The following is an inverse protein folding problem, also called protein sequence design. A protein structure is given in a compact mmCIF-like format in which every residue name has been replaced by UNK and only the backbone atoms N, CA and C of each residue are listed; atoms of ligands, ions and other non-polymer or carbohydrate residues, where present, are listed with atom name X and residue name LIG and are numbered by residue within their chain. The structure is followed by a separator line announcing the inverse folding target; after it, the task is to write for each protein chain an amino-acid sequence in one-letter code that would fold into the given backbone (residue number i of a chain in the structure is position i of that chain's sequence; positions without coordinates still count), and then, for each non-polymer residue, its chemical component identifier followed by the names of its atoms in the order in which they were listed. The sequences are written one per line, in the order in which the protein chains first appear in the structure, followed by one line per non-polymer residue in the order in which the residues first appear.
data_IF_891052612287
#
_entry.id   IF_891052612287
#
_cell.length_a   1.000
_cell.length_b   1.000
_cell.length_c   1.000
_cell.angle_alpha   90.00
_cell.angle_beta   90.00
_cell.angle_gamma   90.00
#
_symmetry.space_group_name_H-M   'P 1'
#
loop_
_entity.id
_entity.type
_entity.pdbx_description
1 polymer ?
#
# COMPACT_ATOMS: atom_id res chain seq x y z
N UNK A 1 -3.97 8.14 -14.81
CA UNK A 1 -5.14 7.23 -14.77
C UNK A 1 -5.72 6.34 -13.62
N UNK A 2 -6.51 7.50 -12.76
CA UNK A 2 -6.55 6.66 -11.31
C UNK A 2 -7.92 5.45 -11.21
N UNK A 3 -7.73 4.18 -11.05
CA UNK A 3 -8.28 3.14 -11.11
C UNK A 3 -8.77 2.51 -9.80
N UNK A 4 -10.40 3.09 -9.91
CA UNK A 4 -11.63 3.15 -8.43
C UNK A 4 -11.35 1.32 -8.49
N UNK A 5 -10.41 1.32 -7.50
CA UNK A 5 -11.17 -0.64 -6.52
C UNK A 5 -12.47 -0.45 -6.31
N UNK A 6 -13.80 -0.84 -7.52
CA UNK A 6 -15.11 -1.09 -6.80
C UNK A 6 -14.92 -2.59 -6.92
N UNK A 7 -15.87 -3.58 -6.23
CA UNK A 7 -16.64 -4.53 -5.35
C UNK A 7 -16.11 -5.36 -6.50
N UNK A 8 -15.62 -5.16 -8.26
CA UNK A 8 -16.00 -6.10 -9.49
C UNK A 8 -14.37 -5.93 -10.04
N UNK A 9 -13.57 -5.37 -8.82
CA UNK A 9 -11.98 -4.70 -9.94
C UNK A 9 -11.32 -6.39 -10.57
N UNK A 10 -10.92 -6.27 -11.72
CA UNK A 10 -10.34 -7.48 -12.15
C UNK A 10 -9.20 -7.74 -11.80
N UNK A 11 -8.96 -8.84 -11.31
CA UNK A 11 -7.89 -9.21 -10.64
C UNK A 11 -6.42 -8.78 -11.59
N UNK A 12 -5.62 -7.79 -10.63
CA UNK A 12 -4.64 -7.31 -11.15
C UNK A 12 -3.46 -7.91 -10.12
N UNK A 13 -2.22 -8.02 -10.73
CA UNK A 13 -0.90 -8.78 -10.14
C UNK A 13 -0.13 -7.55 -10.12
N UNK A 14 0.33 -6.51 -9.65
CA UNK A 14 1.10 -5.67 -9.62
C UNK A 14 2.12 -5.99 -8.88
N UNK A 15 3.54 -5.72 -9.63
CA UNK A 15 4.33 -5.94 -8.95
C UNK A 15 5.20 -5.14 -7.49
N UNK A 16 4.23 -4.04 -7.42
CA UNK A 16 4.60 -3.57 -6.36
C UNK A 16 3.25 -2.52 -6.01
N UNK A 17 2.41 -3.07 -4.43
CA UNK A 17 1.80 -2.54 -4.05
C UNK A 17 1.70 -1.63 -2.71
N UNK A 18 0.90 -0.33 -2.78
CA UNK A 18 1.24 0.51 -1.76
C UNK A 18 -0.26 0.61 -0.93
N UNK A 19 -0.12 0.13 0.35
CA UNK A 19 -1.88 0.51 1.10
C UNK A 19 -0.90 1.74 2.09
N UNK A 20 -2.28 2.57 1.24
CA UNK A 20 -1.58 4.14 2.57
C UNK A 20 -2.99 4.28 3.43
N UNK A 21 -2.76 3.86 4.19
CA UNK A 21 -4.17 4.41 5.56
C UNK A 21 -5.63 3.70 5.50
N UNK A 22 -5.44 2.57 4.92
CA UNK A 22 -6.23 1.63 4.62
C UNK A 22 -6.13 0.58 5.70
N UNK A 23 -7.55 0.30 6.38
CA UNK A 23 -7.64 -0.69 7.62
C UNK A 23 -7.53 -2.22 7.02
N UNK A 24 -7.50 -2.38 5.66
CA UNK A 24 -7.26 -3.68 5.10
C UNK A 24 -8.75 -5.06 4.78
N UNK A 25 -9.96 -4.03 4.38
CA UNK A 25 -11.11 -4.58 4.46
C UNK A 25 -10.97 -6.09 3.30
N UNK A 26 -11.88 -7.19 3.80
CA UNK A 26 -11.14 -8.24 3.49
C UNK A 26 -11.48 -8.53 1.94
N UNK A 27 -12.18 -7.43 1.21
CA UNK A 27 -12.27 -7.57 -0.22
C UNK A 27 -11.22 -7.20 -1.36
N UNK A 28 -9.99 -6.39 -0.33
CA UNK A 28 -9.75 -5.82 -0.73
C UNK A 28 -8.05 -6.85 -0.86
N UNK A 29 -7.89 -7.33 0.19
CA UNK A 29 -6.75 -8.56 0.49
C UNK A 29 -6.82 -9.41 -0.76
N UNK A 30 -7.80 -9.81 -1.43
CA UNK A 30 -8.13 -10.98 -2.21
C UNK A 30 -7.39 -10.21 -3.92
N UNK A 31 -7.60 -8.83 -4.40
CA UNK A 31 -6.53 -8.36 -5.07
C UNK A 31 -5.10 -7.89 -5.18
N UNK A 32 -4.62 -7.92 -3.39
CA UNK A 32 -3.45 -7.29 -2.93
C UNK A 32 -2.85 -8.46 -2.88
N UNK A 33 -2.93 -9.62 -2.50
CA UNK A 33 -2.14 -10.92 -1.80
C UNK A 33 -1.11 -11.47 -2.87
N UNK A 34 -1.86 -10.80 -4.67
CA UNK A 34 -0.69 -11.30 -5.83
C UNK A 34 -0.02 -10.39 -6.26
N UNK A 35 0.35 -9.61 -5.12
CA UNK A 35 1.36 -8.24 -5.58
C UNK A 35 2.47 -8.94 -4.95
N UNK A 36 3.72 -8.59 -5.68
CA UNK A 36 5.24 -9.26 -5.65
C UNK A 36 5.63 -8.30 -4.48
N UNK A 37 5.67 -7.14 -3.93
CA UNK A 37 6.29 -6.74 -3.02
C UNK A 37 4.68 -5.58 -2.45
N UNK A 38 4.62 -6.09 -1.28
CA UNK A 38 3.33 -5.25 -0.31
C UNK A 38 4.08 -4.20 0.67
N UNK A 39 4.08 -2.54 0.51
CA UNK A 39 3.80 -1.78 1.46
C UNK A 39 3.01 -1.27 2.10
N UNK A 40 3.09 -1.17 3.22
CA UNK A 40 1.72 -0.38 4.34
C UNK A 40 2.47 0.46 5.06
N UNK A 41 1.71 1.76 5.09
CA UNK A 41 1.95 2.29 5.52
C UNK A 41 0.46 3.00 6.60
N UNK A 42 0.30 2.95 8.06
CA UNK A 42 -0.53 3.27 8.70
C UNK A 42 -0.01 3.92 10.35
N UNK A 43 -0.96 4.56 10.75
CA UNK A 43 -0.75 5.10 11.78
C UNK A 43 -0.90 4.55 13.25
N UNK A 44 -1.89 3.66 13.24
CA UNK A 44 -2.27 2.30 14.40
C UNK A 44 -1.35 1.19 13.65
N UNK A 45 -0.22 0.93 14.80
CA UNK A 45 0.79 -0.36 15.03
C UNK A 45 0.28 -1.39 14.74
N UNK A 46 -1.23 -2.23 15.22
CA UNK A 46 -2.00 -3.13 15.40
C UNK A 46 -3.01 -2.93 14.15
N UNK A 47 -2.26 -2.13 13.36
CA UNK A 47 -3.38 -2.75 11.91
C UNK A 47 -3.27 -4.17 11.58
N UNK A 48 -4.35 -4.54 11.18
CA UNK A 48 -4.23 -6.48 10.19
C UNK A 48 -3.72 -5.90 8.60
N UNK A 49 -3.59 -4.71 8.55
CA UNK A 49 -2.85 -4.56 7.30
C UNK A 49 -1.31 -4.97 7.25
N UNK A 50 -0.86 -5.02 8.53
CA UNK A 50 0.49 -5.51 8.75
C UNK A 50 0.84 -7.01 8.50
N UNK A 51 0.09 -7.28 8.76
CA UNK A 51 0.12 -9.41 8.49
C UNK A 51 0.02 -9.91 7.24
N UNK A 52 -0.14 -8.84 5.99
CA UNK A 52 0.04 -9.02 4.44
C UNK A 52 1.33 -8.35 4.32
N UNK A 53 1.57 -7.23 4.76
CA UNK A 53 3.16 -6.57 4.01
C UNK A 53 4.06 -7.37 4.26
N UNK A 54 4.95 -6.82 3.24
CA UNK A 54 6.32 -7.11 3.18
C UNK A 54 7.34 -6.29 3.85
N UNK A 55 6.73 -4.69 4.16
CA UNK A 55 6.93 -3.37 4.48
C UNK A 55 6.34 -2.52 5.40
N UNK A 56 6.15 -2.64 6.39
CA UNK A 56 5.15 -1.67 6.85
C UNK A 56 5.93 -0.84 7.83
N UNK A 57 5.51 0.37 7.18
CA UNK A 57 5.85 1.99 8.12
C UNK A 57 4.65 2.71 9.04
N UNK A 58 4.84 2.73 10.33
CA UNK A 58 4.26 3.05 11.14
C UNK A 58 4.24 4.56 11.40
N UNK A 59 3.21 5.66 11.07
CA UNK A 59 3.44 6.89 10.72
C UNK A 59 2.05 7.26 10.06
N UNK A 60 1.95 8.84 10.02
CA UNK A 60 1.04 9.37 9.34
C UNK A 60 1.55 9.44 8.12
N UNK A 61 0.52 9.00 6.72
CA UNK A 61 0.73 9.20 5.76
C UNK A 61 1.06 10.51 4.86
N UNK A 62 0.30 11.67 5.22
CA UNK A 62 0.99 12.93 4.82
C UNK A 62 2.47 13.56 5.05
N UNK A 63 2.95 12.59 6.02
CA UNK A 63 4.31 12.70 6.85
C UNK A 63 5.26 11.84 5.68
N UNK A 64 5.14 10.58 5.62
CA UNK A 64 5.70 9.90 4.79
C UNK A 64 5.56 9.62 3.70
N UNK A 65 4.39 9.75 2.49
CA UNK A 65 4.44 10.03 1.71
C UNK A 65 5.35 11.18 0.47
N UNK A 66 5.26 12.29 1.17
CA UNK A 66 6.21 12.85 0.66
C UNK A 66 8.03 12.59 0.96
N UNK A 67 8.18 12.34 2.50
CA UNK A 67 9.42 11.87 1.97
C UNK A 67 10.05 11.19 0.85
N UNK A 68 8.60 9.84 0.92
CA UNK A 68 8.84 8.27 0.18
C UNK A 68 9.54 9.09 -1.38
N UNK A 69 8.45 10.14 -2.04
CA UNK A 69 8.66 10.15 -3.14
C UNK A 69 9.77 11.32 -3.51
N UNK A 70 10.08 11.91 -2.67
CA UNK A 70 11.35 13.08 -2.83
C UNK A 70 13.06 12.15 -2.61
N UNK A 71 12.78 10.68 -1.84
CA UNK A 71 14.14 10.45 -1.83
C UNK A 71 13.80 9.49 -3.51
N UNK A 72 12.58 8.56 -3.96
CA UNK A 72 12.82 8.01 -4.97
C UNK A 72 13.23 9.12 -6.14
N UNK A 73 12.42 10.10 -6.21
CA UNK A 73 13.13 11.05 -7.18
C UNK A 73 14.37 11.34 -7.22
N UNK A 74 15.12 11.65 -5.89
CA UNK A 74 16.37 11.68 -6.13
C UNK A 74 17.33 10.56 -6.30
N UNK A 75 16.89 9.51 -6.50
CA UNK A 75 17.68 8.16 -6.97
C UNK A 75 17.14 7.64 -8.23
N UNK A 76 16.36 8.66 -8.94
CA UNK A 76 15.90 8.13 -10.23
C UNK A 76 16.43 9.71 -11.18
N UNK A 77 17.60 10.30 -10.56
CA UNK A 77 18.39 10.50 -11.38
C UNK A 77 20.05 10.40 -11.11
#
# INVERSE_FOLDING_TARGET
TTRRWARRARPVSPQLYISAGISGAIQQKAGMQTAKVIVAVNKDAESPVFEIADFGIIGDLFKVLPQATEEIKKRKG
#
